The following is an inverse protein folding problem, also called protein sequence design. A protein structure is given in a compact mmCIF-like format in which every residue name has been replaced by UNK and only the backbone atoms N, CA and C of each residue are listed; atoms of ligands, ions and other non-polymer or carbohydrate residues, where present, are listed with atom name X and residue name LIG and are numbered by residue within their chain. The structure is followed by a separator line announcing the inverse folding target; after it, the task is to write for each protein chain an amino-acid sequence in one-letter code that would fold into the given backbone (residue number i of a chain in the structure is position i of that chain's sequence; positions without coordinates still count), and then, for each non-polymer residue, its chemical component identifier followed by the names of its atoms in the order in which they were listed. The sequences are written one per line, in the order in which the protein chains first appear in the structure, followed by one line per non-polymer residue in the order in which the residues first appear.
data_IF_433057704261
#
_entry.id   IF_433057704261
#
_cell.length_a   1.000
_cell.length_b   1.000
_cell.length_c   1.000
_cell.angle_alpha   90.00
_cell.angle_beta   90.00
_cell.angle_gamma   90.00
#
_symmetry.space_group_name_H-M   'P 1'
#
loop_
_entity.id
_entity.type
_entity.pdbx_description
1 polymer ?
#
# COMPACT_ATOMS: atom_id res chain seq x y z
N UNK A 1 -23.30 -9.14 -18.05
CA UNK A 1 -23.15 -9.09 -16.32
C UNK A 1 -21.88 -9.25 -15.91
N UNK A 2 -21.22 -10.40 -16.24
CA UNK A 2 -19.78 -11.23 -16.05
C UNK A 2 -18.42 -10.42 -16.39
N UNK A 3 -18.89 -9.72 -17.49
CA UNK A 3 -17.63 -9.26 -18.28
C UNK A 3 -17.42 -7.69 -17.47
N UNK A 4 -18.04 -7.16 -17.07
CA UNK A 4 -18.35 -5.93 -16.27
C UNK A 4 -17.47 -6.08 -15.30
N UNK A 5 -18.00 -7.16 -14.23
CA UNK A 5 -17.24 -7.62 -13.23
C UNK A 5 -15.94 -7.92 -12.96
N UNK A 6 -15.41 -8.92 -14.03
CA UNK A 6 -14.55 -9.08 -14.42
C UNK A 6 -13.56 -8.32 -14.73
N UNK A 7 -13.90 -7.05 -15.71
CA UNK A 7 -12.96 -6.14 -16.12
C UNK A 7 -12.60 -5.07 -14.60
N UNK A 8 -13.61 -5.16 -13.11
CA UNK A 8 -13.84 -4.18 -11.87
C UNK A 8 -13.24 -4.95 -11.21
N UNK A 9 -12.28 -6.41 -11.55
CA UNK A 9 -11.84 -6.82 -10.62
C UNK A 9 -10.03 -7.14 -10.85
N UNK A 10 -10.08 -7.23 -12.16
CA UNK A 10 -8.54 -6.54 -12.79
C UNK A 10 -8.50 -5.61 -12.55
N UNK A 11 -8.96 -4.28 -12.38
CA UNK A 11 -8.84 -3.00 -11.94
C UNK A 11 -8.51 -2.89 -10.52
N UNK A 12 -9.25 -3.49 -9.56
CA UNK A 12 -9.27 -3.42 -8.55
C UNK A 12 -7.70 -4.09 -7.99
N UNK A 13 -7.12 -5.21 -8.65
CA UNK A 13 -5.84 -5.51 -8.15
C UNK A 13 -4.59 -4.84 -8.37
N UNK A 14 -4.81 -3.96 -10.28
CA UNK A 14 -4.18 -3.15 -10.27
C UNK A 14 -3.89 -2.07 -9.65
N UNK A 15 -4.67 -1.47 -9.31
CA UNK A 15 -4.76 -0.33 -8.24
C UNK A 15 -4.72 -0.54 -6.79
N UNK A 16 -4.86 -1.82 -6.17
CA UNK A 16 -4.34 -2.23 -4.73
C UNK A 16 -3.05 -2.55 -4.91
N UNK A 17 -2.32 -3.27 -6.20
CA UNK A 17 -0.66 -3.09 -5.80
C UNK A 17 -0.15 -1.94 -6.39
N UNK A 18 -0.54 -0.94 -6.77
CA UNK A 18 -0.43 0.45 -7.04
C UNK A 18 -0.09 1.15 -5.69
N UNK A 19 -1.40 1.22 -4.91
CA UNK A 19 -1.34 1.70 -3.90
C UNK A 19 -0.26 1.36 -2.81
N UNK A 20 0.02 -0.20 -2.63
CA UNK A 20 0.63 -0.56 -2.08
C UNK A 20 2.35 0.01 -2.03
N UNK A 21 2.50 -0.07 -3.54
CA UNK A 21 3.79 -0.05 -4.26
C UNK A 21 3.90 1.98 -4.16
N UNK A 22 2.85 2.46 -3.72
CA UNK A 22 3.31 4.09 -3.55
C UNK A 22 3.31 4.25 -1.93
N UNK A 23 2.52 3.87 -0.94
CA UNK A 23 3.21 3.68 0.19
C UNK A 23 4.43 3.38 0.54
N UNK A 24 4.93 1.89 0.10
CA UNK A 24 6.47 1.42 0.80
C UNK A 24 7.29 2.37 -0.41
N UNK A 25 7.20 3.10 -1.52
CA UNK A 25 8.39 4.02 -1.84
C UNK A 25 8.11 5.57 -0.97
N UNK A 26 6.82 5.89 -0.72
CA UNK A 26 6.57 6.95 0.33
C UNK A 26 7.43 6.22 1.55
N UNK A 27 7.58 5.56 2.06
CA UNK A 27 7.87 5.10 3.98
C UNK A 27 9.28 4.95 3.56
N UNK A 28 9.94 4.66 2.83
CA UNK A 28 11.45 3.74 2.36
C UNK A 28 12.00 5.00 1.22
N UNK A 29 11.81 5.88 1.05
CA UNK A 29 12.38 7.02 -0.12
C UNK A 29 12.79 6.33 -0.84
N UNK A 30 12.52 5.03 -1.24
CA UNK A 30 12.97 4.43 -2.46
C UNK A 30 12.38 5.08 -3.71
N UNK A 31 13.16 5.78 -4.56
CA UNK A 31 12.35 6.11 -5.49
C UNK A 31 12.27 4.82 -7.11
N UNK A 32 11.53 4.47 -7.08
CA UNK A 32 10.74 3.59 -8.25
C UNK A 32 10.99 3.88 -9.59
N UNK A 33 11.14 4.04 -10.65
CA UNK A 33 11.13 3.94 -11.71
C UNK A 33 9.20 3.50 -12.41
N UNK A 34 8.20 4.31 -12.94
CA UNK A 34 7.57 2.82 -13.77
C UNK A 34 7.66 1.80 -14.06
N UNK A 35 8.86 0.93 -14.62
CA UNK A 35 9.33 0.17 -15.36
C UNK A 35 9.47 -0.83 -13.87
N UNK A 36 10.15 -0.51 -13.15
CA UNK A 36 10.13 -0.89 -12.31
C UNK A 36 9.03 -1.51 -11.40
N UNK A 37 8.18 -0.32 -10.83
CA UNK A 37 6.54 -0.72 -10.83
C UNK A 37 5.94 -1.78 -11.58
N UNK A 38 6.03 -1.87 -12.70
CA UNK A 38 5.04 -2.81 -13.22
C UNK A 38 5.87 -4.23 -13.46
N UNK A 39 6.84 -4.52 -13.07
CA UNK A 39 7.78 -5.50 -12.98
C UNK A 39 7.37 -6.20 -11.30
N UNK A 40 7.59 -5.48 -10.21
CA UNK A 40 7.45 -5.32 -8.88
C UNK A 40 5.79 -6.09 -9.40
N UNK A 41 4.44 -5.38 -9.83
CA UNK A 41 3.01 -5.63 -9.71
C UNK A 41 3.00 -6.85 -10.36
N UNK A 42 3.97 -7.44 -11.27
CA UNK A 42 3.84 -9.09 -12.50
C UNK A 42 4.38 -9.72 -11.40
N UNK A 43 5.30 -9.58 -10.31
CA UNK A 43 5.94 -10.52 -9.67
C UNK A 43 4.75 -10.76 -8.28
N UNK A 44 4.26 -9.36 -7.99
CA UNK A 44 3.07 -9.64 -7.23
C UNK A 44 1.80 -10.80 -7.68
N UNK A 45 1.68 -10.50 -8.99
CA UNK A 45 0.37 -11.10 -9.47
C UNK A 45 0.66 -12.66 -9.66
N UNK A 46 1.81 -12.91 -9.90
CA UNK A 46 2.71 -14.38 -10.21
C UNK A 46 2.85 -14.76 -8.95
N UNK A 47 3.33 -14.75 -8.12
CA UNK A 47 3.36 -14.71 -6.61
C UNK A 47 2.29 -15.36 -6.17
N UNK A 48 0.96 -14.69 -5.88
CA UNK A 48 -0.15 -14.61 -6.08
C UNK A 48 -1.00 -15.69 -6.60
N UNK A 49 -0.63 -16.10 -7.78
CA UNK A 49 -1.41 -17.25 -8.39
C UNK A 49 -1.15 -18.56 -7.37
N UNK A 50 -0.03 -18.67 -6.32
CA UNK A 50 0.37 -19.66 -5.50
C UNK A 50 -0.85 -19.13 -4.08
N UNK A 51 -1.74 -20.39 -4.16
CA UNK A 51 -2.93 -20.28 -3.39
C UNK A 51 -2.61 -20.91 -1.71
N UNK A 52 -1.37 -20.84 -1.58
CA UNK A 52 -0.88 -21.23 -0.51
C UNK A 52 -0.45 -20.00 0.58
N UNK A 53 0.03 -19.09 -0.01
CA UNK A 53 -0.08 -17.98 0.92
C UNK A 53 -0.87 -17.04 0.95
N UNK A 54 -1.71 -15.86 1.35
CA UNK A 54 -2.31 -14.77 1.39
C UNK A 54 -1.28 -13.83 1.23
N UNK A 55 -1.62 -12.65 0.52
CA UNK A 55 -0.74 -11.95 0.08
C UNK A 55 -0.31 -10.36 1.16
N UNK A 56 -1.11 -10.87 2.42
CA UNK A 56 -0.61 -10.09 3.39
C UNK A 56 0.77 -11.25 4.18
N UNK A 57 1.19 -12.04 3.50
CA UNK A 57 1.92 -12.90 3.48
C UNK A 57 3.30 -13.03 2.69
N UNK A 58 3.08 -12.57 1.56
CA UNK A 58 3.84 -12.76 -0.07
C UNK A 58 4.01 -11.63 0.17
N UNK A 59 3.31 -10.47 0.19
CA UNK A 59 3.57 -9.28 -0.25
C UNK A 59 4.75 -8.73 0.73
N UNK A 60 5.17 -8.69 1.49
CA UNK A 60 6.23 -7.99 2.09
C UNK A 60 7.57 -9.04 2.01
N UNK A 61 7.53 -10.07 1.46
CA UNK A 61 8.66 -10.87 1.09
C UNK A 61 8.93 -10.23 -0.41
N UNK A 62 8.47 -9.86 -1.35
CA UNK A 62 8.70 -9.11 -2.78
C UNK A 62 8.63 -7.49 -1.91
N UNK A 63 8.76 -6.45 -1.18
CA UNK A 63 8.83 -5.31 -0.58
C UNK A 63 10.63 -5.50 -0.09
N UNK A 64 10.81 -6.68 0.87
CA UNK A 64 11.66 -7.17 1.29
C UNK A 64 13.26 -7.76 0.20
N UNK A 65 13.23 -8.02 -0.72
CA UNK A 65 13.59 -8.45 -2.11
C UNK A 65 14.09 -6.69 -2.61
N UNK A 66 12.92 -5.76 -2.85
CA UNK A 66 13.03 -4.79 -2.99
C UNK A 66 14.26 -3.81 -2.63
N UNK A 67 14.33 -3.71 -1.08
CA UNK A 67 14.73 -3.24 -0.11
C UNK A 67 16.13 -3.63 0.06
N UNK A 68 16.82 -4.68 -0.30
CA UNK A 68 18.08 -5.43 -0.39
C UNK A 68 18.47 -5.33 -1.70
N UNK A 69 18.22 -5.29 -2.80
CA UNK A 69 18.41 -4.95 -4.26
C UNK A 69 19.02 -3.42 -3.94
N UNK A 70 18.00 -2.37 -3.33
CA UNK A 70 18.23 -1.03 -2.91
C UNK A 70 19.76 -0.59 -1.78
N UNK A 71 20.44 -1.88 -0.90
CA UNK A 71 21.40 -1.71 -0.29
C UNK A 71 21.06 -1.97 1.18
N UNK A 72 19.99 -1.92 1.53
CA UNK A 72 18.74 -2.09 2.59
C UNK A 72 19.20 -3.40 3.09
N UNK A 73 20.13 -4.77 3.30
CA UNK A 73 19.97 -5.58 4.01
C UNK A 73 19.96 -5.88 4.99
N UNK A 74 20.16 -5.12 6.54
CA UNK A 74 20.05 -5.09 7.88
C UNK A 74 18.41 -5.43 8.05
N UNK A 75 17.82 -6.72 8.55
CA UNK A 75 16.57 -7.03 9.24
C UNK A 75 16.36 -5.94 10.93
N UNK A 76 16.24 -4.62 10.86
CA UNK A 76 15.90 -4.54 12.07
C UNK A 76 14.49 -3.79 12.04
N UNK A 77 14.02 -3.27 12.90
CA UNK A 77 12.53 -3.13 13.24
C UNK A 77 12.08 -2.24 12.39
N UNK A 78 12.87 -1.24 12.06
CA UNK A 78 12.06 0.28 10.77
C UNK A 78 12.26 -1.27 9.39
N UNK A 79 12.85 -1.51 8.81
CA UNK A 79 13.15 -2.39 7.34
C UNK A 79 11.76 -3.91 7.57
N UNK A 80 11.77 -4.05 8.95
CA UNK A 80 10.31 -4.82 9.14
C UNK A 80 8.77 -4.04 9.04
N UNK A 81 8.79 -3.22 9.15
CA UNK A 81 8.17 -1.93 9.13
C UNK A 81 7.49 -1.45 8.20
N UNK A 82 8.61 -1.02 7.35
CA UNK A 82 8.82 -0.76 5.80
C UNK A 82 7.81 -1.93 5.15
N UNK A 83 8.40 -3.14 5.31
CA UNK A 83 7.49 -4.31 4.33
C UNK A 83 6.36 -4.97 4.58
N UNK A 84 5.97 -4.79 5.84
CA UNK A 84 4.39 -5.08 6.24
C UNK A 84 3.46 -3.71 6.67
N UNK A 85 4.08 -2.66 6.40
CA UNK A 85 3.81 -1.42 6.58
C UNK A 85 2.39 -1.06 5.09
N UNK A 86 3.12 -1.12 3.97
CA UNK A 86 2.06 -1.09 2.82
C UNK A 86 0.78 -2.09 2.66
N UNK A 87 0.97 -3.15 3.27
CA UNK A 87 0.39 -3.96 3.07
C UNK A 87 -1.13 -4.27 3.85
N UNK A 88 -0.62 -4.03 5.27
CA UNK A 88 -1.48 -3.82 6.64
C UNK A 88 -1.99 -2.83 6.05
N UNK A 89 -1.57 -1.44 5.91
CA UNK A 89 -2.45 -0.06 5.65
C UNK A 89 -3.12 0.08 4.04
N UNK A 90 -3.01 -0.47 3.18
CA UNK A 90 -4.15 -0.60 2.15
C UNK A 90 -5.22 -1.54 2.77
N UNK A 91 -5.04 -2.70 3.56
CA UNK A 91 -6.24 -3.53 3.81
C UNK A 91 -6.98 -3.42 4.86
N UNK A 92 -6.34 -2.48 6.02
CA UNK A 92 -6.74 -1.83 7.01
C UNK A 92 -8.31 -0.76 6.22
N UNK A 93 -7.12 0.08 5.87
CA UNK A 93 -8.02 1.43 5.40
C UNK A 93 -8.80 1.32 4.47
N UNK A 94 -8.36 0.42 3.13
CA UNK A 94 -9.32 0.29 2.47
C UNK A 94 -10.58 -0.13 2.71
N UNK A 95 -10.56 -1.43 3.83
CA UNK A 95 -11.57 -2.25 4.88
C UNK A 95 -12.94 -0.71 5.80
N UNK A 96 -11.74 -0.32 6.39
CA UNK A 96 -12.32 1.23 7.20
C UNK A 96 -13.26 1.96 5.98
N UNK A 97 -12.99 2.46 4.83
CA UNK A 97 -13.58 3.12 3.69
C UNK A 97 -14.67 2.25 3.69
N UNK A 98 -14.68 1.07 2.42
CA UNK A 98 -15.86 0.45 2.37
C UNK A 98 -16.96 -0.38 3.58
N UNK A 99 -16.58 -0.45 4.57
CA UNK A 99 -17.65 -0.50 5.76
C UNK A 99 -18.31 0.70 6.61
N UNK A 100 -17.66 1.66 6.31
CA UNK A 100 -17.76 2.71 7.35
C UNK A 100 -18.03 3.98 6.14
N UNK A 101 -17.13 4.46 5.88
CA UNK A 101 -17.15 6.00 5.01
C UNK A 101 -18.19 5.69 3.62
N UNK A 102 -17.81 5.03 3.17
CA UNK A 102 -19.11 4.18 1.57
C UNK A 102 -20.58 4.49 1.52
N UNK A 103 -20.39 3.34 2.76
CA UNK A 103 -21.99 3.18 3.62
C UNK A 103 -22.83 4.27 3.80
N UNK A 104 -22.39 5.35 4.46
CA UNK A 104 -22.43 6.73 4.75
C UNK A 104 -22.79 7.80 3.85
N UNK A 105 -21.58 7.75 3.10
CA UNK A 105 -21.88 8.60 1.54
C UNK A 105 -22.75 8.02 1.03
N UNK A 106 -23.26 6.83 0.30
CA UNK A 106 -24.03 6.47 -0.30
C UNK A 106 -25.43 6.14 0.50
N UNK A 107 -25.49 6.10 1.68
CA UNK A 107 -26.81 6.10 2.74
C UNK A 107 -27.78 6.93 2.23
N UNK A 108 -27.47 8.23 1.50
CA UNK A 108 -28.39 9.16 1.04
C UNK A 108 -29.10 9.03 -0.23
N UNK A 109 -28.90 8.25 -0.89
CA UNK A 109 -29.06 8.22 -2.06
C UNK A 109 -29.51 6.88 -2.88
N UNK A 110 -29.94 5.61 -2.08
CA UNK A 110 -30.10 4.16 -2.02
C UNK A 110 -29.57 3.02 -3.48
N UNK A 111 -28.55 3.69 -3.80
CA UNK A 111 -27.79 3.59 -4.42
C UNK A 111 -27.18 2.16 -4.10
N UNK A 112 -26.93 0.82 -4.49
CA UNK A 112 -26.21 -0.31 -4.50
C UNK A 112 -25.65 -0.69 -5.36
N UNK A 113 -24.48 -0.31 -5.07
CA UNK A 113 -23.07 -0.43 -5.70
C UNK A 113 -22.58 -1.93 -5.54
N UNK A 114 -22.42 -2.78 -6.56
CA UNK A 114 -21.30 -3.67 -6.09
C UNK A 114 -20.08 -3.73 -5.19
N UNK A 115 -19.98 -4.95 -4.64
CA UNK A 115 -18.54 -4.73 -3.83
C UNK A 115 -17.24 -4.56 -4.63
N UNK A 116 -17.36 -4.85 -6.23
CA UNK A 116 -16.15 -4.77 -6.77
C UNK A 116 -15.79 -3.35 -7.08
N UNK A 117 -16.92 -2.83 -7.39
CA UNK A 117 -16.61 -0.94 -7.70
C UNK A 117 -16.76 -0.32 -6.12
N UNK A 118 -17.08 -0.49 -5.10
CA UNK A 118 -16.63 -0.04 -3.88
C UNK A 118 -15.53 -0.46 -3.02
N UNK A 119 -14.84 -1.87 -3.77
CA UNK A 119 -13.47 -2.00 -3.08
C UNK A 119 -12.56 -0.98 -4.10
N UNK A 120 -12.60 -1.05 -5.54
CA UNK A 120 -11.99 -0.30 -6.59
C UNK A 120 -12.31 1.39 -5.68
N UNK A 121 -13.03 1.64 -5.92
CA UNK A 121 -13.27 3.05 -4.99
C UNK A 121 -12.80 3.69 -4.23
N UNK A 122 -12.68 2.27 -3.10
CA UNK A 122 -11.43 2.51 -1.89
C UNK A 122 -10.41 2.54 -1.75
N UNK A 123 -9.93 1.70 -2.84
CA UNK A 123 -8.38 1.93 -3.47
C UNK A 123 -7.84 3.11 -3.76
N UNK A 124 -8.80 3.81 -4.76
CA UNK A 124 -8.69 5.01 -4.93
C UNK A 124 -8.28 5.93 -3.98
N UNK A 125 -9.49 5.98 -3.19
CA UNK A 125 -9.27 6.97 -1.68
C UNK A 125 -8.09 6.83 -1.18
N UNK A 126 -7.89 5.46 -1.05
CA UNK A 126 -6.31 5.21 0.14
C UNK A 126 -5.11 6.05 -1.30
N UNK A 127 -5.31 5.60 -2.08
CA UNK A 127 -4.15 6.31 -2.83
C UNK A 127 -3.97 7.77 -2.91
N UNK A 128 -5.23 8.43 -2.99
CA UNK A 128 -5.58 9.81 -2.84
C UNK A 128 -5.09 10.14 -1.30
N UNK A 129 -5.36 9.63 -0.57
CA UNK A 129 -5.34 10.06 1.04
C UNK A 129 -3.60 10.19 1.16
N UNK A 130 -2.61 8.95 0.62
CA UNK A 130 -1.32 9.02 0.98
C UNK A 130 -0.83 10.32 -0.18
N UNK A 131 -1.34 10.62 -1.30
CA UNK A 131 -0.49 11.62 -1.96
C UNK A 131 -0.97 12.97 -1.07
N UNK A 132 -2.55 13.08 -0.28
CA UNK A 132 -2.53 14.58 -0.21
C UNK A 132 -1.11 14.20 1.65
N UNK A 133 -1.06 13.13 2.24
CA UNK A 133 -0.21 12.99 3.00
C UNK A 133 0.98 13.28 2.84
N UNK A 134 1.87 12.92 1.71
CA UNK A 134 3.26 13.12 1.27
C UNK A 134 3.01 14.57 1.00
N UNK A 135 2.50 15.60 0.24
CA UNK A 135 1.73 16.83 0.06
C UNK A 135 1.94 17.55 1.05
N UNK A 136 1.65 17.24 2.54
CA UNK A 136 1.30 18.14 3.47
C UNK A 136 2.28 17.66 4.44
N UNK A 137 2.48 16.69 4.73
CA UNK A 137 3.89 16.41 5.88
C UNK A 137 5.14 15.40 5.32
N UNK A 138 5.45 15.08 3.99
CA UNK A 138 5.95 14.25 3.64
C UNK A 138 7.51 15.22 3.49
N UNK A 139 7.80 16.28 3.29
CA UNK A 139 9.00 16.81 3.58
C UNK A 139 9.38 16.78 4.51
N UNK A 140 8.68 17.19 5.71
CA UNK A 140 8.96 16.69 6.99
C UNK A 140 9.66 15.43 7.28
N UNK A 141 8.75 14.70 7.16
CA UNK A 141 9.04 12.46 7.25
C UNK A 141 10.37 12.68 6.51
N UNK A 142 10.57 12.97 5.33
CA UNK A 142 12.16 12.85 4.77
C UNK A 142 13.08 12.99 5.50
N UNK A 143 12.78 14.22 6.18
CA UNK A 143 14.31 15.00 7.02
C UNK A 143 14.29 14.08 8.10
N UNK A 144 13.13 13.47 8.84
CA UNK A 144 13.75 12.54 9.88
C UNK A 144 13.72 10.98 9.58
N UNK A 145 13.97 10.91 8.29
CA UNK A 145 14.13 9.96 7.80
C UNK A 145 15.63 9.47 7.40
N UNK A 146 16.65 10.89 7.30
CA UNK A 146 17.81 11.02 7.05
C UNK A 146 18.70 10.93 8.23
N UNK A 147 18.40 11.25 9.21
CA UNK A 147 18.61 11.77 10.65
C UNK A 147 18.37 10.73 11.10
N UNK A 148 19.13 9.71 10.71
CA UNK A 148 19.08 8.54 12.06
C UNK A 148 19.84 8.32 13.29
N UNK A 149 20.41 9.61 13.39
CA UNK A 149 21.16 9.88 14.59
C UNK A 149 20.51 10.64 15.68
N UNK A 150 19.77 11.27 15.22
CA UNK A 150 18.96 12.34 16.08
C UNK A 150 17.77 11.24 16.87
N UNK A 151 18.76 11.41 18.69
CA UNK A 151 17.70 11.07 19.61
C UNK A 151 16.02 11.08 19.21
N UNK A 152 15.16 11.81 18.67
CA UNK A 152 14.01 11.70 18.25
C UNK A 152 13.39 11.16 17.03
N UNK A 153 14.56 9.87 16.56
CA UNK A 153 14.24 9.08 15.30
C UNK A 153 13.66 7.99 15.89
N UNK A 154 15.37 7.51 16.96
CA UNK A 154 15.36 6.81 18.00
C UNK A 154 13.76 6.23 18.92
N UNK A 155 13.59 7.94 19.40
CA UNK A 155 12.33 7.42 20.25
C UNK A 155 10.52 7.32 19.22
N UNK A 156 10.45 7.47 17.89
CA UNK A 156 9.33 6.99 16.94
C UNK A 156 9.65 5.69 16.97
N UNK A 157 10.98 5.29 16.58
CA UNK A 157 10.71 3.85 16.24
C UNK A 157 11.00 2.76 17.51
N UNK A 158 11.32 3.18 18.89
CA UNK A 158 11.47 2.47 20.32
C UNK A 158 10.02 2.47 20.83
N UNK A 159 8.95 3.66 20.36
CA UNK A 159 7.84 3.31 20.63
C UNK A 159 6.90 2.44 19.99
N UNK A 160 7.21 2.02 19.02
CA UNK A 160 6.62 0.50 18.40
C UNK A 160 7.63 -0.33 18.23
#
# INVERSE_FOLDING_TARGET
MLGKELLGLIFCIVVYYFAEISIFTFLSDIKLQLWKKAFIISVFLFVNQVRILSPMLIDPFVFLAVLWLHGERKLNLRNIFLIFAPTVFVDLVSRFIVSTILPYLFAVHEVSFSNVWMNLFSYILVFFGLDMLNFLVGKEYKLFLKDESSEFSNQFYSIF
#
